data_IF_597932129976
#
_entry.id   IF_597932129976
#
_cell.length_a   1.000
_cell.length_b   1.000
_cell.length_c   1.000
_cell.angle_alpha   90.00
_cell.angle_beta   90.00
_cell.angle_gamma   90.00
#
_symmetry.space_group_name_H-M   'P 1'
#
loop_
_entity.id
_entity.type
_entity.pdbx_description
1 polymer ?
#
# COMPACT_ATOMS: atom_id res chain seq x y z
N UNK A 1 13.75 12.54 34.41
CA UNK A 1 12.93 12.10 35.54
C UNK A 1 12.73 10.64 34.84
N UNK A 2 11.66 9.40 35.38
CA UNK A 2 11.35 8.57 35.00
C UNK A 2 10.45 8.63 33.52
N UNK A 3 9.32 9.57 34.39
CA UNK A 3 8.37 10.39 33.18
C UNK A 3 8.66 11.04 31.94
N UNK A 4 10.24 10.95 31.77
CA UNK A 4 10.84 11.98 30.30
C UNK A 4 11.12 10.63 29.86
N UNK A 5 11.71 9.95 30.30
CA UNK A 5 12.65 8.54 30.04
C UNK A 5 11.38 7.34 29.35
N UNK A 6 10.43 7.28 29.83
CA UNK A 6 9.10 6.56 29.52
C UNK A 6 8.70 6.92 28.10
N UNK A 7 8.36 8.41 28.31
CA UNK A 7 7.41 9.41 27.20
C UNK A 7 8.65 9.22 25.87
N UNK A 8 9.61 9.33 25.90
CA UNK A 8 11.08 8.78 25.06
C UNK A 8 10.73 7.71 24.39
N UNK A 9 10.98 6.74 24.78
CA UNK A 9 10.80 5.47 24.51
C UNK A 9 9.10 4.87 23.68
N UNK A 10 8.50 5.57 24.42
CA UNK A 10 6.82 5.48 23.71
C UNK A 10 7.21 6.31 22.26
N UNK A 11 7.66 7.57 22.27
CA UNK A 11 7.68 8.24 21.20
C UNK A 11 8.35 7.50 19.99
N UNK A 12 9.90 6.36 20.19
CA UNK A 12 10.72 6.05 19.87
C UNK A 12 9.91 4.97 18.92
N UNK A 13 9.11 4.02 20.06
CA UNK A 13 8.34 2.86 19.49
C UNK A 13 6.89 3.43 18.19
N UNK A 14 6.64 4.80 18.15
CA UNK A 14 5.82 4.80 17.26
C UNK A 14 6.47 5.48 15.84
N UNK A 15 7.49 5.90 16.28
CA UNK A 15 8.48 6.12 14.95
C UNK A 15 8.56 4.60 14.14
N UNK A 16 9.28 3.66 15.44
CA UNK A 16 9.64 2.46 14.57
C UNK A 16 8.07 1.75 13.46
N UNK A 17 6.78 2.18 14.64
CA UNK A 17 5.70 1.38 13.93
C UNK A 17 5.48 2.27 12.96
N UNK A 18 5.39 3.85 12.52
CA UNK A 18 5.19 4.49 11.55
C UNK A 18 5.85 3.81 10.24
N UNK A 19 7.08 3.96 10.37
CA UNK A 19 7.87 3.50 9.37
C UNK A 19 7.91 2.16 8.83
N UNK A 20 7.55 1.53 10.33
CA UNK A 20 6.82 -0.35 9.66
C UNK A 20 5.63 -0.45 8.59
N UNK A 21 4.96 0.41 9.03
CA UNK A 21 3.27 0.66 8.07
C UNK A 21 3.71 1.06 6.96
N UNK A 22 4.69 2.14 6.69
CA UNK A 22 4.89 2.82 5.40
C UNK A 22 5.38 1.90 4.77
N UNK A 23 6.66 1.12 5.08
CA UNK A 23 7.59 0.24 4.00
C UNK A 23 6.52 -0.83 3.56
N UNK A 24 5.39 -1.29 5.03
CA UNK A 24 4.37 -2.47 4.04
C UNK A 24 3.12 -1.75 3.16
N UNK A 25 2.84 -0.40 3.21
CA UNK A 25 2.14 -0.41 2.36
C UNK A 25 2.92 0.25 0.87
N UNK A 26 4.28 0.76 0.77
CA UNK A 26 4.92 0.70 -0.18
C UNK A 26 4.84 -1.04 -1.03
N UNK A 27 5.21 -2.18 -0.02
CA UNK A 27 5.56 -3.14 -0.86
C UNK A 27 4.18 -3.82 -1.46
N UNK A 28 3.34 -3.48 -0.68
CA UNK A 28 1.72 -3.65 -0.56
C UNK A 28 1.53 -2.89 -2.37
N UNK A 29 1.76 -1.75 -2.25
CA UNK A 29 1.65 -1.07 -3.89
C UNK A 29 1.90 -1.53 -4.82
N UNK A 30 3.66 -1.78 -4.33
CA UNK A 30 3.94 -2.07 -5.59
C UNK A 30 3.62 -3.61 -6.26
N UNK A 31 3.42 -4.94 -5.54
CA UNK A 31 2.37 -5.78 -5.45
C UNK A 31 0.96 -5.75 -6.29
N UNK A 32 -0.15 -4.65 -5.87
CA UNK A 32 -1.00 -4.65 -6.63
C UNK A 32 -0.41 -3.73 -7.66
N UNK A 33 0.30 -2.60 -8.02
CA UNK A 33 0.89 -2.55 -9.07
C UNK A 33 0.72 -3.53 -10.47
N UNK A 34 1.69 -4.34 -9.97
CA UNK A 34 2.02 -5.84 -10.73
C UNK A 34 0.97 -6.91 -11.04
N UNK A 35 0.38 -6.64 -10.34
CA UNK A 35 -0.48 -7.63 -10.22
C UNK A 35 -1.77 -6.87 -11.24
N UNK A 36 -2.26 -5.61 -11.59
CA UNK A 36 -2.84 -5.20 -11.92
C UNK A 36 -2.30 -5.34 -13.54
N UNK A 37 -1.17 -4.75 -13.94
CA UNK A 37 -0.14 -4.80 -15.61
C UNK A 37 -0.41 -6.12 -15.86
N UNK A 38 -0.01 -6.92 -15.10
CA UNK A 38 -0.33 -8.47 -15.33
C UNK A 38 -1.67 -8.51 -15.82
N UNK A 39 -3.03 -8.85 -15.00
CA UNK A 39 -4.59 -8.89 -15.63
C UNK A 39 -4.40 -8.05 -16.88
N UNK A 40 -4.25 -6.92 -16.59
CA UNK A 40 -4.37 -5.62 -18.02
C UNK A 40 -3.98 -6.68 -19.20
N UNK A 41 -2.81 -6.89 -19.40
CA UNK A 41 -2.02 -7.76 -20.01
C UNK A 41 -2.49 -9.26 -20.80
N UNK A 42 -3.22 -9.93 -19.86
CA UNK A 42 -4.07 -10.70 -19.75
C UNK A 42 -5.30 -10.62 -20.66
N UNK A 43 -5.47 -9.03 -21.14
CA UNK A 43 -6.95 -8.91 -21.46
C UNK A 43 -8.01 -8.65 -20.44
N UNK A 44 -8.04 -9.07 -19.26
CA UNK A 44 -9.18 -8.57 -18.58
C UNK A 44 -10.08 -6.89 -18.06
N UNK A 45 -10.52 -7.18 -18.26
CA UNK A 45 -11.33 -5.79 -18.14
C UNK A 45 -11.45 -4.96 -17.05
N UNK A 46 -10.79 -3.74 -17.35
CA UNK A 46 -10.57 -2.70 -15.51
C UNK A 46 -11.67 -3.04 -14.73
N UNK A 47 -13.22 -2.87 -15.01
CA UNK A 47 -14.34 -3.50 -14.47
C UNK A 47 -14.31 -4.61 -13.43
N UNK A 48 -13.20 -5.47 -14.01
CA UNK A 48 -13.13 -7.16 -13.52
C UNK A 48 -12.03 -7.22 -12.51
N UNK A 49 -10.53 -6.51 -13.36
CA UNK A 49 -9.74 -5.96 -12.70
C UNK A 49 -10.11 -5.46 -11.06
N UNK A 50 -10.41 -4.32 -11.08
CA UNK A 50 -11.27 -3.65 -10.09
C UNK A 50 -11.40 -4.55 -9.25
N UNK A 51 -12.55 -5.77 -9.55
CA UNK A 51 -13.18 -6.17 -8.38
C UNK A 51 -12.09 -7.48 -7.61
N UNK A 52 -11.16 -8.04 -8.69
CA UNK A 52 -10.09 -9.10 -8.15
C UNK A 52 -8.88 -8.20 -7.03
N UNK A 53 -8.60 -7.30 -7.60
CA UNK A 53 -7.41 -6.38 -6.86
C UNK A 53 -8.17 -5.74 -5.98
N UNK A 54 -9.47 -5.79 -5.36
CA UNK A 54 -10.38 -4.82 -4.65
C UNK A 54 -10.11 -3.40 -4.28
N UNK A 55 -9.84 -2.90 -5.04
CA UNK A 55 -9.91 -1.56 -5.59
C UNK A 55 -11.11 -0.73 -6.47
N UNK A 56 -11.17 0.15 -6.78
CA UNK A 56 -11.88 0.93 -7.10
C UNK A 56 -11.20 1.27 -9.28
N UNK A 57 -12.11 1.30 -9.78
CA UNK A 57 -12.30 1.15 -11.55
C UNK A 57 -10.68 2.39 -11.69
N UNK A 58 -11.01 3.83 -11.29
CA UNK A 58 -10.54 4.70 -11.45
C UNK A 58 -9.07 4.20 -11.05
N UNK A 59 -8.55 3.24 -9.71
CA UNK A 59 -6.95 3.51 -9.63
C UNK A 59 -6.39 2.33 -10.48
N UNK A 60 -7.58 1.40 -11.16
CA UNK A 60 -7.02 0.54 -12.18
C UNK A 60 -6.53 1.53 -13.33
N UNK A 61 -7.41 2.77 -13.76
CA UNK A 61 -7.05 3.68 -14.55
C UNK A 61 -5.92 4.20 -14.60
N UNK A 62 -5.43 4.74 -13.40
CA UNK A 62 -4.25 5.36 -12.91
C UNK A 62 -3.17 4.43 -12.94
N UNK A 63 -3.17 3.11 -12.33
CA UNK A 63 -2.08 2.35 -12.58
C UNK A 63 -1.87 1.87 -13.69
N UNK A 64 -2.25 2.16 -14.54
CA UNK A 64 -2.36 1.46 -16.17
C UNK A 64 -1.05 2.52 -17.22
N UNK A 65 -2.15 3.88 -16.81
CA UNK A 65 -1.82 5.21 -17.51
C UNK A 65 -0.16 5.78 -16.81
N UNK A 66 -0.30 5.02 -15.52
CA UNK A 66 0.94 5.87 -15.10
C UNK A 66 2.38 5.41 -15.60
#
# INVERSE_FOLDING_TARGET
MKMEYELREELRQMCILSESIEEKGLERGILLTQKVMRLSAGGMSDEDIAKVCLIIREMVHEILEA
#
